data_IF_058178322049
#
_entry.id   IF_058178322049
#
_cell.length_a   1.000
_cell.length_b   1.000
_cell.length_c   1.000
_cell.angle_alpha   90.00
_cell.angle_beta   90.00
_cell.angle_gamma   90.00
#
_symmetry.space_group_name_H-M   'P 1'
#
loop_
_entity.id
_entity.type
_entity.pdbx_description
1 polymer ?
#
# COMPACT_ATOMS: atom_id res chain seq x y z
N UNK A 1 26.04 -16.88 9.67
CA UNK A 1 24.63 -16.95 8.95
C UNK A 1 24.31 -15.46 9.06
N UNK A 2 24.11 -15.10 7.28
CA UNK A 2 23.50 -13.68 7.18
C UNK A 2 22.12 -13.64 6.95
N UNK A 3 21.78 -13.38 8.23
CA UNK A 3 20.20 -11.96 8.64
C UNK A 3 20.36 -11.48 7.32
N UNK A 4 19.87 -11.41 6.76
CA UNK A 4 19.08 -10.36 5.90
C UNK A 4 17.93 -9.69 6.52
N UNK A 5 18.48 -8.18 7.15
CA UNK A 5 18.31 -7.45 7.81
C UNK A 5 17.05 -6.16 6.79
N UNK A 6 15.62 -6.47 6.16
CA UNK A 6 14.86 -6.03 5.84
C UNK A 6 14.39 -5.17 6.74
N UNK A 7 15.04 -3.57 7.03
CA UNK A 7 14.35 -2.82 7.60
C UNK A 7 13.18 -1.76 6.41
N UNK A 8 11.86 -1.74 7.27
CA UNK A 8 11.28 -1.08 6.46
C UNK A 8 11.20 0.74 7.08
N UNK A 9 11.60 1.84 6.66
CA UNK A 9 11.72 2.50 7.26
C UNK A 9 10.74 2.83 8.85
N UNK A 10 10.73 3.00 9.73
CA UNK A 10 10.48 4.11 10.61
C UNK A 10 9.34 3.68 11.35
N UNK A 11 8.72 2.88 11.60
CA UNK A 11 7.07 2.96 12.12
C UNK A 11 7.47 2.61 13.65
N UNK A 12 7.44 3.18 14.78
CA UNK A 12 6.85 2.94 15.89
C UNK A 12 5.51 3.46 15.77
N UNK A 13 4.27 2.30 15.58
CA UNK A 13 2.76 2.55 16.16
C UNK A 13 3.02 2.44 17.29
N UNK A 14 2.63 3.51 18.41
CA UNK A 14 2.86 4.04 19.33
C UNK A 14 1.93 5.67 19.19
N UNK A 15 1.15 5.82 20.02
CA UNK A 15 0.45 7.20 20.11
C UNK A 15 1.40 7.64 21.33
N UNK A 16 2.53 7.87 21.66
CA UNK A 16 2.71 8.24 22.79
C UNK A 16 2.74 9.52 23.16
N UNK A 17 1.70 9.59 23.56
CA UNK A 17 0.77 9.64 25.09
C UNK A 17 1.70 8.75 26.22
N UNK A 18 2.79 8.98 26.28
CA UNK A 18 3.81 8.18 26.98
C UNK A 18 2.87 8.07 28.32
N UNK A 19 2.59 6.72 27.95
CA UNK A 19 2.65 5.76 29.25
C UNK A 19 3.76 4.92 29.56
N UNK A 20 4.62 5.48 30.60
CA UNK A 20 5.71 4.58 30.93
C UNK A 20 5.85 3.32 31.08
N UNK A 21 4.59 2.77 31.07
CA UNK A 21 4.37 0.96 31.32
C UNK A 21 3.66 0.17 30.20
N UNK A 22 3.89 0.86 29.24
CA UNK A 22 3.03 0.03 28.15
C UNK A 22 3.96 -1.29 27.73
N UNK A 23 3.89 -2.27 27.82
CA UNK A 23 4.67 -3.32 27.21
C UNK A 23 4.33 -3.17 25.70
N UNK A 24 5.57 -3.38 24.70
CA UNK A 24 4.81 -3.35 23.49
C UNK A 24 4.16 -4.54 22.83
N UNK A 25 3.17 -4.29 22.02
CA UNK A 25 2.34 -4.98 22.01
C UNK A 25 2.65 -5.54 20.52
N UNK A 26 3.02 -7.05 21.06
CA UNK A 26 3.54 -8.34 20.26
C UNK A 26 2.54 -8.79 19.02
N UNK A 27 2.60 -7.40 17.78
CA UNK A 27 2.17 -8.25 16.98
C UNK A 27 2.32 -9.65 16.77
N UNK A 28 1.33 -10.58 16.07
CA UNK A 28 1.31 -11.99 16.08
C UNK A 28 1.17 -12.24 14.39
N UNK A 29 1.98 -12.14 13.86
CA UNK A 29 2.02 -12.37 12.35
C UNK A 29 1.24 -13.43 11.40
N UNK A 30 0.71 -14.42 12.68
CA UNK A 30 -0.08 -15.81 11.61
C UNK A 30 -1.60 -14.36 11.94
N UNK A 31 -1.81 -13.56 13.05
CA UNK A 31 -3.36 -12.83 13.07
C UNK A 31 -3.15 -11.16 12.63
N UNK A 32 -2.14 -11.17 12.76
CA UNK A 32 -1.96 -9.34 12.58
C UNK A 32 -1.12 -9.07 11.53
N UNK A 33 -1.86 -8.55 10.24
CA UNK A 33 -1.69 -8.55 9.30
C UNK A 33 -1.38 -6.98 8.85
N UNK A 34 0.18 -6.83 9.00
CA UNK A 34 0.47 -5.23 8.92
C UNK A 34 0.92 -5.04 6.80
N UNK A 35 -0.01 -4.30 6.17
CA UNK A 35 0.24 -4.37 5.05
C UNK A 35 1.16 -3.10 4.30
N UNK A 36 2.34 -3.16 4.07
CA UNK A 36 2.70 -1.86 3.33
C UNK A 36 2.57 -1.59 2.25
N UNK A 37 2.41 -0.67 1.27
CA UNK A 37 2.29 -0.52 -0.40
C UNK A 37 2.48 1.32 -0.55
N UNK A 38 2.97 1.24 -1.70
CA UNK A 38 3.56 2.39 -2.22
C UNK A 38 3.16 2.66 -3.80
N UNK A 39 2.98 3.51 -3.86
CA UNK A 39 2.06 3.80 -5.54
C UNK A 39 3.46 4.76 -6.26
N UNK A 40 3.27 4.20 -8.01
CA UNK A 40 3.82 5.03 -8.95
C UNK A 40 3.21 5.57 -9.61
N UNK A 41 2.96 7.14 -10.03
CA UNK A 41 2.13 7.86 -11.11
C UNK A 41 3.01 8.41 -11.90
N UNK A 42 2.31 8.38 -13.00
CA UNK A 42 2.81 9.86 -14.45
C UNK A 42 2.99 11.06 -13.67
N UNK A 43 3.93 11.43 -14.30
CA UNK A 43 4.66 12.33 -13.97
C UNK A 43 4.06 13.33 -15.17
N UNK A 44 3.62 14.93 -15.08
CA UNK A 44 3.00 15.87 -15.94
C UNK A 44 4.08 16.73 -15.60
N UNK A 45 5.25 16.64 -16.17
CA UNK A 45 5.54 18.52 -16.24
C UNK A 45 6.56 19.01 -14.56
N UNK A 46 6.93 20.20 -14.93
CA UNK A 46 8.30 20.53 -13.52
C UNK A 46 7.52 21.09 -12.06
N UNK A 47 5.95 20.53 -11.59
CA UNK A 47 5.80 20.81 -10.29
C UNK A 47 4.56 19.22 -10.34
N UNK A 48 5.51 18.82 -8.75
CA UNK A 48 4.56 17.71 -8.24
C UNK A 48 3.81 17.09 -8.82
N UNK A 49 3.59 15.73 -8.86
CA UNK A 49 2.67 15.09 -9.35
C UNK A 49 1.02 15.50 -9.58
N UNK A 50 0.26 15.71 -10.29
CA UNK A 50 -1.32 16.10 -9.70
C UNK A 50 -2.21 14.43 -9.83
N UNK A 51 -3.04 14.66 -8.82
CA UNK A 51 -3.97 14.52 -8.16
C UNK A 51 -4.68 13.35 -9.62
N UNK A 52 -4.96 13.40 -10.51
CA UNK A 52 -5.21 13.70 -11.57
C UNK A 52 -4.55 12.70 -12.11
N UNK A 53 -3.15 12.76 -12.36
CA UNK A 53 -2.45 12.21 -13.41
C UNK A 53 -2.41 10.46 -12.94
N UNK A 54 -2.53 9.33 -14.20
CA UNK A 54 -2.79 8.11 -14.20
C UNK A 54 -2.08 7.29 -12.92
N UNK A 55 -2.25 6.38 -12.28
CA UNK A 55 -1.12 5.72 -11.38
C UNK A 55 -0.83 4.68 -12.61
N UNK A 56 0.71 4.65 -12.09
CA UNK A 56 1.62 3.53 -13.56
C UNK A 56 1.67 2.29 -12.90
N UNK A 57 2.03 2.01 -11.25
CA UNK A 57 1.85 0.62 -10.51
C UNK A 57 1.45 0.98 -8.94
N UNK A 58 1.28 0.00 -8.05
CA UNK A 58 1.34 -0.18 -7.29
C UNK A 58 1.57 -1.62 -6.43
N UNK A 59 2.68 -1.70 -5.53
CA UNK A 59 3.07 -2.87 -5.08
C UNK A 59 2.78 -2.67 -3.35
N UNK A 60 2.59 -3.70 -3.21
CA UNK A 60 1.56 -4.45 -1.94
C UNK A 60 2.63 -5.56 -1.15
N UNK A 61 2.70 -5.43 -0.16
CA UNK A 61 3.63 -6.30 0.92
C UNK A 61 3.18 -6.36 2.28
N UNK A 62 2.75 -7.58 2.83
CA UNK A 62 2.18 -7.72 4.15
C UNK A 62 3.02 -8.73 5.02
N UNK A 63 3.31 -8.78 6.17
CA UNK A 63 3.82 -9.06 7.03
C UNK A 63 3.64 -10.62 7.19
N UNK A 64 2.69 -10.99 7.14
CA UNK A 64 1.99 -12.39 6.56
C UNK A 64 2.66 -13.23 5.20
N UNK A 65 3.56 -12.54 3.90
CA UNK A 65 4.01 -12.86 3.22
C UNK A 65 3.16 -12.54 1.77
N UNK A 66 2.09 -11.76 1.87
CA UNK A 66 1.48 -11.65 0.81
C UNK A 66 2.37 -10.78 -0.17
N UNK A 67 2.39 -10.63 -1.35
CA UNK A 67 3.13 -9.93 -1.98
C UNK A 67 2.42 -10.03 -3.75
N UNK A 68 2.07 -8.58 -3.73
CA UNK A 68 1.04 -8.24 -5.09
C UNK A 68 1.69 -6.84 -5.72
N UNK A 69 1.84 -6.89 -6.98
CA UNK A 69 2.53 -6.14 -8.17
C UNK A 69 1.02 -5.74 -8.79
N UNK A 70 0.88 -4.46 -8.89
CA UNK A 70 -0.75 -3.68 -9.92
C UNK A 70 0.43 -3.73 -10.80
N UNK A 71 0.16 -3.27 -11.62
CA UNK A 71 1.41 -2.25 -13.04
C UNK A 71 0.28 -2.32 -14.49
N UNK A 72 0.78 -1.17 -14.88
CA UNK A 72 0.76 -0.63 -16.44
C UNK A 72 1.38 -1.70 -17.58
N UNK A 73 3.04 -2.04 -16.88
CA UNK A 73 3.54 -2.77 -17.74
C UNK A 73 3.52 -4.37 -17.41
N UNK A 74 3.79 -4.96 -18.43
CA UNK A 74 3.69 -6.29 -18.10
C UNK A 74 5.22 -6.89 -17.37
N UNK A 75 5.34 -7.22 -15.90
CA UNK A 75 5.92 -7.29 -14.87
C UNK A 75 5.73 -8.92 -14.50
N UNK A 76 6.47 -9.33 -14.49
CA UNK A 76 6.96 -10.46 -14.25
C UNK A 76 8.24 -10.91 -13.43
N UNK A 77 7.68 -11.32 -11.88
CA UNK A 77 8.84 -11.51 -10.89
C UNK A 77 8.11 -13.16 -10.51
N UNK A 78 9.49 -13.68 -10.51
CA UNK A 78 9.47 -15.14 -9.80
C UNK A 78 8.49 -15.04 -8.05
N UNK A 79 7.44 -15.84 -8.21
CA UNK A 79 6.95 -15.64 -6.57
C UNK A 79 6.18 -14.80 -6.47
N UNK A 80 6.14 -13.57 -7.21
CA UNK A 80 5.17 -12.52 -6.86
C UNK A 80 3.92 -12.36 -7.89
N UNK A 81 3.15 -12.67 -7.01
CA UNK A 81 1.55 -11.92 -8.19
C UNK A 81 1.25 -11.03 -8.87
N UNK A 82 1.81 -10.60 -9.87
CA UNK A 82 1.57 -9.77 -10.87
C UNK A 82 0.40 -9.36 -11.54
N UNK A 83 -0.08 -8.21 -11.43
CA UNK A 83 -1.48 -8.01 -12.06
C UNK A 83 -1.69 -6.84 -12.81
N UNK A 84 -1.63 -6.99 -14.17
CA UNK A 84 -2.30 -6.06 -14.91
C UNK A 84 -3.00 -5.42 -15.70
N UNK A 85 -3.45 -4.23 -15.48
CA UNK A 85 -4.26 -3.44 -15.86
C UNK A 85 -3.93 -1.79 -15.78
N UNK A 86 -4.98 -1.43 -17.02
CA UNK A 86 -4.31 -0.47 -17.93
C UNK A 86 -5.09 1.12 -17.68
N UNK A 87 -6.55 0.49 -17.23
CA UNK A 87 -6.99 2.06 -16.76
C UNK A 87 -7.03 2.42 -15.53
N UNK A 88 -7.31 3.53 -15.18
CA UNK A 88 -7.07 4.29 -13.85
C UNK A 88 -7.84 4.12 -12.82
N UNK A 89 -9.33 3.66 -13.15
CA UNK A 89 -10.67 3.72 -11.97
C UNK A 89 -9.93 2.24 -11.86
N UNK A 90 -10.03 1.06 -12.93
CA UNK A 90 -9.92 -0.21 -12.55
C UNK A 90 -8.51 -0.48 -11.94
N UNK A 91 -7.52 0.30 -11.65
CA UNK A 91 -6.43 0.02 -11.32
C UNK A 91 -6.57 0.39 -9.69
N UNK A 92 -7.47 1.46 -9.57
CA UNK A 92 -7.89 2.02 -7.87
C UNK A 92 -8.72 1.08 -7.30
N UNK A 93 -9.63 0.87 -8.06
CA UNK A 93 -10.46 -0.21 -7.40
C UNK A 93 -9.87 -1.69 -7.19
N UNK A 94 -9.12 -2.01 -8.08
CA UNK A 94 -8.28 -3.83 -7.59
C UNK A 94 -7.15 -3.41 -6.78
N UNK A 95 -6.59 -2.02 -6.40
CA UNK A 95 -6.00 -2.24 -5.26
C UNK A 95 -6.63 -1.81 -4.02
N UNK A 96 -7.67 -1.03 -4.48
CA UNK A 96 -8.77 -1.43 -2.85
C UNK A 96 -9.20 -2.68 -2.59
N UNK A 97 -9.73 -3.37 -3.78
CA UNK A 97 -10.19 -4.56 -3.59
C UNK A 97 -9.44 -5.45 -2.90
N UNK A 98 -7.94 -5.51 -3.43
CA UNK A 98 -6.60 -6.37 -3.16
C UNK A 98 -6.13 -6.13 -1.43
N UNK A 99 -6.65 -5.03 -1.02
CA UNK A 99 -6.41 -4.23 0.28
C UNK A 99 -7.11 -4.60 1.36
N UNK A 100 -8.76 -4.05 1.20
CA UNK A 100 -9.84 -4.84 2.04
C UNK A 100 -10.21 -6.14 1.84
N UNK A 101 -9.90 -7.27 0.64
CA UNK A 101 -10.07 -8.36 0.76
C UNK A 101 -8.89 -9.17 1.70
N UNK A 102 -7.46 -8.35 1.58
CA UNK A 102 -6.31 -8.88 2.54
C UNK A 102 -7.12 -8.16 3.89
N UNK A 103 -7.77 -7.87 4.75
CA UNK A 103 -8.12 -7.13 5.76
C UNK A 103 -6.83 -7.26 6.71
N UNK A 104 -5.78 -5.98 6.35
CA UNK A 104 -4.59 -5.71 7.22
C UNK A 104 -5.55 -4.95 8.51
N UNK A 105 -4.73 -4.83 9.61
CA UNK A 105 -5.11 -4.15 11.34
C UNK A 105 -4.12 -2.95 10.41
N UNK A 106 -3.25 -3.07 10.02
CA UNK A 106 -2.45 -1.63 9.82
C UNK A 106 -1.92 -1.71 8.31
N UNK A 107 -2.30 -0.79 7.52
CA UNK A 107 -1.71 0.18 6.68
C UNK A 107 -0.85 1.18 6.67
N UNK A 108 0.90 0.55 6.08
CA UNK A 108 1.61 1.89 6.29
C UNK A 108 2.49 2.09 4.74
N UNK A 109 3.47 2.91 5.25
CA UNK A 109 3.81 3.30 3.33
C UNK A 109 4.45 4.68 3.71
N UNK A 110 5.65 5.26 3.29
CA UNK A 110 5.66 6.52 2.92
C UNK A 110 4.80 7.70 2.22
N UNK A 111 4.16 8.48 2.95
CA UNK A 111 3.15 9.57 2.48
C UNK A 111 1.71 8.75 1.93
N UNK A 112 1.64 7.57 2.77
CA UNK A 112 0.39 6.81 2.30
C UNK A 112 -0.89 7.27 2.77
N UNK A 113 -1.04 7.89 3.48
CA UNK A 113 -2.31 8.80 3.54
C UNK A 113 -2.70 10.36 3.32
N UNK A 114 -1.38 11.01 3.09
CA UNK A 114 -1.37 11.90 2.47
C UNK A 114 -1.53 12.18 1.13
N UNK A 115 -0.91 11.21 0.04
CA UNK A 115 -0.71 10.93 -1.02
C UNK A 115 -1.46 9.96 -1.60
N UNK A 116 -0.83 8.36 -1.07
CA UNK A 116 -1.59 7.32 -2.42
C UNK A 116 -3.04 6.85 -2.02
N UNK A 117 -3.33 7.36 -0.73
CA UNK A 117 -5.08 7.14 -0.16
C UNK A 117 -5.49 7.57 -0.78
N UNK A 118 -4.88 9.51 -1.06
CA UNK A 118 -6.19 10.36 -1.63
C UNK A 118 -5.95 9.70 -3.48
N UNK A 119 -4.79 9.36 -3.71
CA UNK A 119 -4.35 9.39 -5.01
C UNK A 119 -5.79 8.06 -5.32
N UNK A 120 -5.67 7.00 -5.04
CA UNK A 120 -6.70 6.02 -5.01
C UNK A 120 -7.77 6.43 -5.28
N UNK A 121 -8.42 7.41 -3.61
CA UNK A 121 -9.62 7.78 -3.53
C UNK A 121 -10.16 8.85 -4.69
N UNK A 122 -9.28 9.62 -5.16
CA UNK A 122 -10.02 10.97 -6.54
C UNK A 122 -10.37 9.87 -7.66
N UNK A 123 -9.50 8.66 -7.63
CA UNK A 123 -9.53 7.89 -9.12
C UNK A 123 -10.60 7.25 -9.17
N UNK A 124 -11.38 6.61 -8.13
CA UNK A 124 -12.79 6.26 -8.13
C UNK A 124 -14.38 7.01 -8.22
N UNK A 125 -14.95 6.96 -9.04
CA UNK A 125 -16.56 7.30 -9.12
C UNK A 125 -17.10 7.52 -7.41
N UNK A 126 -17.56 8.94 -7.43
CA UNK A 126 -18.26 8.99 -6.75
C UNK A 126 -19.30 8.43 -6.08
N UNK A 127 -19.71 7.34 -6.86
CA UNK A 127 -21.13 6.72 -6.74
C UNK A 127 -20.52 5.11 -6.00
N UNK A 128 -18.96 4.96 -6.27
CA UNK A 128 -18.36 4.04 -6.36
C UNK A 128 -18.01 3.16 -4.77
N UNK A 129 -18.36 4.17 -3.93
CA UNK A 129 -17.75 4.58 -2.13
C UNK A 129 -19.32 3.95 -1.58
N UNK A 130 -20.51 3.00 -2.32
CA UNK A 130 -21.31 2.39 -1.36
C UNK A 130 -20.93 1.49 -0.28
N UNK A 131 -20.05 1.70 1.16
CA UNK A 131 -20.31 0.30 1.98
C UNK A 131 -21.43 -0.12 2.09
#
# INVERSE_FOLDING_TARGET
MNTRRYAMCGYCVGNTLSVPDASPVLIDRKRDHVLAYDLEVEYYGPKISSLRNPILCSSLVCTCGYIVIISRSDVRLPSVTCIRVYDNEEMSETIMRLISSHNPIFIVGHNVYDFDNVKIAVSLPSDSLEC
#
